data_IF_628774002825
#
_entry.id   IF_628774002825
#
_cell.length_a   1.000
_cell.length_b   1.000
_cell.length_c   1.000
_cell.angle_alpha   90.00
_cell.angle_beta   90.00
_cell.angle_gamma   90.00
#
_symmetry.space_group_name_H-M   'P 1'
#
loop_
_entity.id
_entity.type
_entity.pdbx_description
1 polymer ?
#
# COMPACT_ATOMS: atom_id res chain seq x y z
N UNK A 1 7.69 29.76 20.61
CA UNK A 1 7.41 28.05 20.54
C UNK A 1 8.60 27.47 20.26
N UNK A 2 8.22 26.71 20.72
CA UNK A 2 9.52 25.34 19.97
C UNK A 2 8.91 24.93 18.82
N UNK A 3 10.37 24.72 17.54
CA UNK A 3 9.92 24.17 16.35
C UNK A 3 9.21 22.61 16.76
N UNK A 4 8.48 22.67 15.45
CA UNK A 4 7.43 21.58 15.24
C UNK A 4 7.74 20.67 14.12
N UNK A 5 8.24 19.46 13.85
CA UNK A 5 8.35 18.54 12.51
C UNK A 5 7.38 17.55 12.40
N UNK A 6 7.73 16.87 11.07
CA UNK A 6 6.75 16.29 10.86
C UNK A 6 7.83 15.48 9.88
N UNK A 7 7.69 13.91 9.85
CA UNK A 7 8.49 12.84 8.65
C UNK A 7 7.53 12.76 7.79
N UNK A 8 7.66 12.69 6.70
CA UNK A 8 6.91 12.22 4.90
C UNK A 8 7.82 11.26 4.86
N UNK A 9 7.38 10.16 4.59
CA UNK A 9 7.68 9.29 3.85
C UNK A 9 7.28 8.10 2.45
N UNK A 10 8.06 8.62 1.73
CA UNK A 10 7.84 7.83 0.36
C UNK A 10 8.68 6.50 -0.05
N UNK A 11 7.75 5.75 -0.30
CA UNK A 11 8.22 4.11 -0.84
C UNK A 11 7.54 3.65 -2.15
N UNK A 12 9.00 3.80 -2.99
CA UNK A 12 8.79 3.61 -4.22
C UNK A 12 9.17 2.19 -4.40
N UNK A 13 9.42 1.60 -5.80
CA UNK A 13 9.21 0.93 -6.54
C UNK A 13 10.93 0.12 -6.08
N UNK A 14 11.59 0.79 -5.57
CA UNK A 14 12.93 0.25 -5.51
C UNK A 14 13.65 0.87 -4.29
N UNK A 15 12.94 1.56 -3.61
CA UNK A 15 13.97 2.39 -2.45
C UNK A 15 12.37 3.18 -1.70
N UNK A 16 13.18 3.58 -0.47
CA UNK A 16 12.02 4.21 0.03
C UNK A 16 12.62 5.48 0.55
N UNK A 17 12.31 6.94 0.75
CA UNK A 17 12.64 8.23 1.41
C UNK A 17 12.14 8.95 2.63
N UNK A 18 12.73 9.47 3.43
CA UNK A 18 12.06 10.30 4.30
C UNK A 18 12.59 11.37 4.25
N UNK A 19 11.69 12.49 4.50
CA UNK A 19 12.24 13.74 4.32
C UNK A 19 11.74 14.34 5.99
N UNK A 20 12.53 15.51 6.36
CA UNK A 20 11.58 15.87 7.83
C UNK A 20 11.67 17.58 7.26
N UNK A 21 10.11 17.69 7.94
CA UNK A 21 9.65 19.42 7.58
C UNK A 21 9.52 19.66 8.56
N UNK A 22 10.13 21.12 8.89
CA UNK A 22 9.33 22.12 9.52
C UNK A 22 7.81 22.58 9.53
N UNK A 23 7.18 22.22 10.45
CA UNK A 23 5.24 22.94 10.74
C UNK A 23 5.40 24.43 9.73
N UNK A 24 6.45 24.89 10.77
CA UNK A 24 5.64 26.64 10.67
C UNK A 24 5.69 27.22 9.16
N UNK A 25 6.78 26.42 8.02
CA UNK A 25 6.68 27.07 7.13
C UNK A 25 7.53 26.35 5.77
N UNK A 26 6.76 25.10 6.37
CA UNK A 26 7.66 23.93 5.03
C UNK A 26 9.00 23.65 4.41
N UNK A 27 9.80 23.91 5.61
CA UNK A 27 11.51 23.82 4.96
C UNK A 27 11.74 22.73 5.28
N UNK A 28 12.53 21.94 4.27
CA UNK A 28 12.88 20.76 4.37
C UNK A 28 14.29 20.96 5.25
N UNK A 29 14.15 19.65 6.31
CA UNK A 29 15.24 19.96 7.02
C UNK A 29 16.33 18.79 7.33
N UNK A 30 16.00 17.83 6.53
CA UNK A 30 16.80 16.80 6.27
C UNK A 30 16.39 15.56 5.42
N UNK A 31 16.85 14.88 4.86
CA UNK A 31 16.52 13.45 4.14
C UNK A 31 17.67 12.50 3.85
N UNK A 32 16.49 11.41 4.06
CA UNK A 32 17.49 9.53 3.63
C UNK A 32 16.90 9.11 2.63
N UNK A 33 17.50 8.02 1.80
CA UNK A 33 17.18 7.36 0.78
C UNK A 33 17.72 5.80 1.52
N UNK A 34 17.23 4.92 1.21
CA UNK A 34 18.08 3.59 1.37
C UNK A 34 16.66 2.38 0.32
N UNK A 35 17.62 1.88 -0.31
CA UNK A 35 17.34 0.74 -1.17
C UNK A 35 16.84 -0.49 -0.80
N UNK A 36 15.71 -0.93 -1.13
CA UNK A 36 14.80 -2.10 -1.09
C UNK A 36 16.56 -3.52 -1.19
N UNK A 37 16.76 -4.33 -0.35
CA UNK A 37 17.55 -4.99 -0.45
C UNK A 37 17.33 -6.25 -0.97
N UNK A 38 16.07 -6.25 -1.55
CA UNK A 38 15.56 -7.57 -2.11
C UNK A 38 15.59 -6.62 -4.13
N UNK A 39 15.33 -5.82 -4.02
CA UNK A 39 14.34 -4.39 -4.98
C UNK A 39 13.27 -5.44 -5.69
N UNK A 40 12.97 -5.45 -6.37
CA UNK A 40 11.77 -5.93 -7.03
C UNK A 40 12.48 -7.49 -7.64
N UNK A 41 11.38 -8.28 -7.19
CA UNK A 41 11.80 -9.93 -7.83
C UNK A 41 10.57 -10.62 -8.87
N UNK A 42 11.40 -10.07 -10.11
CA UNK A 42 10.23 -10.51 -11.14
C UNK A 42 11.20 -11.44 -12.22
N UNK A 43 12.15 -12.24 -11.70
CA UNK A 43 12.39 -13.39 -12.03
C UNK A 43 12.59 -14.24 -11.00
N UNK A 44 12.84 -14.10 -10.24
CA UNK A 44 13.61 -15.02 -9.04
C UNK A 44 13.23 -14.32 -7.59
N UNK A 45 12.00 -15.62 -7.33
CA UNK A 45 12.24 -15.45 -5.62
C UNK A 45 13.36 -15.26 -4.83
N UNK A 46 14.20 -14.29 -4.52
CA UNK A 46 15.43 -14.23 -3.92
C UNK A 46 15.52 -13.88 -2.65
N UNK A 47 13.76 -13.71 -1.86
CA UNK A 47 13.99 -13.36 -1.09
C UNK A 47 13.84 -14.98 -0.10
N UNK A 48 13.53 -16.30 -0.93
CA UNK A 48 13.02 -16.89 -0.37
C UNK A 48 13.58 -18.18 -1.19
N UNK A 49 13.72 -19.31 -1.32
CA UNK A 49 14.59 -20.29 -2.12
C UNK A 49 14.91 -20.53 -3.56
N UNK A 50 15.06 -18.87 -4.23
CA UNK A 50 15.44 -18.41 -5.01
C UNK A 50 14.76 -19.46 -6.65
N UNK A 51 13.19 -19.72 -6.33
CA UNK A 51 12.89 -20.31 -7.64
C UNK A 51 12.78 -19.45 -8.83
N UNK A 52 12.45 -20.25 -9.67
CA UNK A 52 12.10 -19.22 -10.81
C UNK A 52 10.41 -18.33 -10.58
N UNK A 53 10.19 -17.02 -10.87
CA UNK A 53 8.82 -16.75 -11.23
C UNK A 53 8.57 -16.56 -12.57
N UNK A 54 6.60 -16.94 -12.81
CA UNK A 54 6.47 -16.61 -13.49
C UNK A 54 6.54 -15.57 -14.27
N UNK A 55 6.11 -15.22 -16.11
CA UNK A 55 6.30 -13.97 -16.59
C UNK A 55 5.48 -13.05 -15.90
N UNK A 56 5.48 -11.88 -16.16
CA UNK A 56 4.82 -10.54 -15.70
C UNK A 56 4.52 -11.03 -14.44
N UNK A 57 5.09 -11.74 -13.26
CA UNK A 57 5.55 -11.08 -11.77
C UNK A 57 6.13 -10.25 -12.04
N UNK A 58 5.62 -9.51 -10.92
CA UNK A 58 6.30 -8.40 -9.78
C UNK A 58 6.32 -8.27 -8.89
N UNK A 59 7.08 -9.00 -7.95
CA UNK A 59 7.14 -8.90 -6.22
C UNK A 59 8.14 -8.38 -5.09
N UNK A 60 7.52 -7.68 -4.08
CA UNK A 60 8.74 -7.54 -2.99
C UNK A 60 8.69 -7.93 -2.03
N UNK A 61 9.21 -7.70 -0.75
CA UNK A 61 9.78 -8.16 0.12
C UNK A 61 9.18 -7.02 1.45
N UNK A 62 7.83 -7.74 2.20
CA UNK A 62 7.33 -6.44 3.38
C UNK A 62 8.20 -6.36 4.60
N UNK A 63 9.17 -7.18 4.55
CA UNK A 63 10.95 -6.79 5.58
C UNK A 63 11.56 -6.11 5.01
N UNK A 64 11.49 -5.79 3.78
CA UNK A 64 12.31 -4.72 2.84
C UNK A 64 12.14 -3.02 3.13
N UNK A 65 11.10 -3.06 3.87
CA UNK A 65 9.53 -2.17 3.67
C UNK A 65 10.12 -1.52 5.33
N UNK A 66 10.17 -2.61 6.12
CA UNK A 66 10.25 -2.28 7.74
C UNK A 66 12.13 -2.12 8.29
N UNK A 67 12.56 -2.68 7.18
CA UNK A 67 14.49 -2.32 7.27
C UNK A 67 14.27 -0.89 6.77
N UNK A 68 13.81 -0.71 5.79
CA UNK A 68 13.98 0.79 5.21
C UNK A 68 13.69 2.58 5.67
N UNK A 69 11.96 1.61 6.38
CA UNK A 69 11.37 2.28 7.73
C UNK A 69 12.43 2.87 8.89
N UNK A 70 12.76 2.11 9.40
CA UNK A 70 13.93 2.34 10.26
C UNK A 70 15.04 3.00 9.88
N UNK A 71 15.79 2.63 8.92
CA UNK A 71 16.87 3.16 8.15
C UNK A 71 16.51 4.73 7.53
N UNK A 72 15.76 4.90 7.12
CA UNK A 72 15.48 6.46 6.52
C UNK A 72 14.93 7.53 7.26
N UNK A 73 13.82 6.74 8.50
CA UNK A 73 13.33 7.77 9.26
C UNK A 73 14.79 8.01 10.51
N UNK A 74 16.20 7.14 10.39
CA UNK A 74 16.63 7.55 11.83
C UNK A 74 17.62 8.82 11.55
N UNK A 75 18.06 8.03 9.92
CA UNK A 75 18.97 9.22 9.39
C UNK A 75 18.73 10.29 8.50
N UNK A 76 17.46 10.02 8.55
CA UNK A 76 16.29 11.61 8.13
C UNK A 76 16.98 12.61 9.59
N UNK A 77 16.10 11.76 10.45
CA UNK A 77 15.91 13.26 11.64
C UNK A 77 17.49 13.40 12.03
N UNK A 78 18.82 12.26 12.09
CA UNK A 78 20.48 12.59 12.24
C UNK A 78 20.76 13.86 11.36
N UNK A 79 20.39 13.75 9.90
CA UNK A 79 20.23 14.91 8.88
C UNK A 79 20.12 16.13 9.38
N UNK A 80 18.89 16.33 9.47
CA UNK A 80 17.80 17.37 9.43
C UNK A 80 18.72 18.12 11.57
N UNK A 81 19.52 17.61 12.00
CA UNK A 81 20.01 17.75 13.75
C UNK A 81 18.81 18.50 14.45
N UNK A 82 17.91 17.48 14.38
CA UNK A 82 16.76 18.29 15.14
C UNK A 82 16.61 17.28 16.42
N UNK A 83 15.49 17.79 17.91
CA UNK A 83 15.93 16.97 18.88
C UNK A 83 13.84 16.12 17.91
N UNK A 84 14.44 14.76 18.19
CA UNK A 84 13.33 13.98 17.92
C UNK A 84 12.09 14.09 18.64
N UNK A 85 12.36 14.63 20.03
CA UNK A 85 10.12 15.31 20.88
C UNK A 85 9.89 16.09 20.31
N UNK A 86 10.80 16.65 19.47
CA UNK A 86 9.71 17.71 18.39
C UNK A 86 9.16 16.92 17.42
N UNK A 87 9.47 15.96 16.66
CA UNK A 87 8.44 15.65 16.20
C UNK A 87 6.93 15.18 16.36
N UNK A 88 5.73 15.58 15.41
CA UNK A 88 4.72 15.98 15.67
C UNK A 88 3.64 14.64 15.05
N UNK A 89 4.15 14.44 14.44
CA UNK A 89 3.05 13.80 12.85
C UNK A 89 4.11 12.89 11.78
N UNK A 90 3.67 11.51 11.62
CA UNK A 90 4.39 11.17 10.46
C UNK A 90 3.38 11.13 9.29
N UNK A 91 3.18 11.42 8.05
CA UNK A 91 2.56 10.71 6.47
C UNK A 91 3.80 10.03 5.94
N UNK A 92 3.01 9.21 5.28
CA UNK A 92 3.50 8.16 4.00
C UNK A 92 3.15 8.19 2.54
N UNK A 93 3.37 8.03 1.80
CA UNK A 93 3.19 7.62 0.43
C UNK A 93 3.66 6.13 0.04
N UNK A 94 2.93 5.33 -0.68
CA UNK A 94 3.44 4.36 -1.71
C UNK A 94 3.10 4.04 -2.79
N UNK A 95 3.73 3.51 -3.55
CA UNK A 95 3.46 3.07 -4.76
C UNK A 95 1.96 2.25 -4.94
N UNK A 96 1.06 3.07 -6.04
CA UNK A 96 -0.26 2.55 -6.00
C UNK A 96 -0.29 1.21 -6.24
N UNK A 97 -1.61 0.33 -5.86
CA UNK A 97 -1.85 -0.98 -6.14
C UNK A 97 -1.04 -1.97 -5.97
N UNK A 98 0.19 -1.50 -4.66
CA UNK A 98 0.98 -2.60 -3.88
C UNK A 98 0.39 -3.72 -3.15
N UNK A 99 -0.38 -4.86 -3.41
CA UNK A 99 -1.41 -5.87 -2.70
C UNK A 99 0.07 -6.67 -1.40
N UNK A 100 -0.47 -6.28 -0.23
CA UNK A 100 -0.28 -7.54 0.72
C UNK A 100 -1.43 -8.20 1.31
N UNK A 101 -1.06 -9.37 1.49
CA UNK A 101 -1.85 -10.56 1.80
C UNK A 101 -1.49 -10.99 3.45
N UNK A 102 -2.18 -10.64 4.64
CA UNK A 102 -1.93 -10.72 6.20
C UNK A 102 -2.40 -11.71 6.89
N UNK A 103 -2.18 -11.69 7.86
CA UNK A 103 -2.52 -12.33 8.67
C UNK A 103 -3.65 -10.76 9.88
N UNK A 104 -4.41 -11.43 10.73
CA UNK A 104 -5.28 -10.48 11.03
C UNK A 104 -4.64 -9.60 12.14
N UNK A 105 -3.35 -9.57 13.00
CA UNK A 105 -2.23 -9.13 13.47
C UNK A 105 -1.02 -8.68 12.53
N UNK A 106 -1.42 -8.36 11.01
CA UNK A 106 -1.03 -7.64 10.38
C UNK A 106 0.57 -8.30 9.66
N UNK A 107 0.83 -9.78 10.30
CA UNK A 107 1.82 -10.54 9.56
C UNK A 107 1.34 -10.72 8.05
N UNK A 108 2.53 -10.42 7.05
CA UNK A 108 2.27 -10.71 5.83
C UNK A 108 2.48 -12.32 5.61
N UNK A 109 1.66 -12.75 4.44
CA UNK A 109 1.71 -14.35 4.34
C UNK A 109 3.10 -14.81 4.06
N UNK A 110 3.64 -14.23 3.31
CA UNK A 110 4.97 -14.96 2.85
C UNK A 110 6.24 -14.92 4.20
N UNK A 111 5.98 -14.34 5.46
CA UNK A 111 6.76 -14.80 6.93
C UNK A 111 6.02 -15.73 7.16
N UNK A 112 4.96 -16.66 7.39
CA UNK A 112 4.80 -17.49 7.70
C UNK A 112 5.61 -18.95 6.70
N UNK A 113 6.08 -19.62 7.01
CA UNK A 113 7.15 -20.85 7.25
C UNK A 113 6.06 -21.79 6.27
N UNK A 114 5.00 -22.25 6.31
CA UNK A 114 4.32 -22.45 5.29
C UNK A 114 4.04 -21.93 3.66
N UNK A 115 3.99 -20.84 3.78
CA UNK A 115 4.02 -19.86 2.11
C UNK A 115 5.10 -19.28 2.10
N UNK A 116 6.54 -19.19 2.76
CA UNK A 116 7.55 -18.95 2.30
C UNK A 116 8.17 -19.02 0.82
N UNK A 117 7.63 -20.38 0.61
CA UNK A 117 7.89 -20.16 -1.20
C UNK A 117 7.07 -20.18 -2.36
N UNK A 118 5.86 -19.53 -1.48
CA UNK A 118 4.74 -19.36 -2.71
C UNK A 118 5.00 -18.40 -3.11
N UNK A 119 4.63 -18.00 -3.99
CA UNK A 119 4.88 -16.57 -4.96
C UNK A 119 3.36 -15.59 -4.33
N UNK A 120 2.60 -16.61 -4.24
CA UNK A 120 1.04 -15.53 -4.48
C UNK A 120 1.14 -15.07 -3.18
N UNK A 121 1.96 -15.46 -1.92
CA UNK A 121 1.78 -15.27 -0.60
C UNK A 121 2.71 -13.57 -0.40
N UNK A 122 3.34 -13.40 -1.32
CA UNK A 122 4.70 -12.23 -1.90
C UNK A 122 3.69 -11.00 -1.87
N UNK A 123 3.99 -9.92 -1.61
CA UNK A 123 3.78 -8.59 -1.64
C UNK A 123 3.90 -8.21 -3.59
N UNK A 124 2.56 -8.21 -4.05
CA UNK A 124 2.33 -8.15 -5.30
C UNK A 124 2.22 -6.84 -5.78
N UNK A 125 3.56 -5.62 -6.39
CA UNK A 125 3.90 -4.64 -6.72
C UNK A 125 3.08 -4.21 -7.80
N UNK A 126 2.65 -2.79 -8.16
CA UNK A 126 2.18 -1.95 -8.99
C UNK A 126 1.99 -2.69 -10.08
N UNK A 127 3.34 -3.29 -10.54
CA UNK A 127 3.54 -3.61 -12.55
C UNK A 127 3.72 -5.39 -12.13
N UNK A 128 3.01 -5.97 -11.24
CA UNK A 128 2.54 -7.33 -11.47
C UNK A 128 1.24 -7.45 -12.33
N UNK A 129 1.61 -8.22 -13.63
CA UNK A 129 0.45 -8.11 -14.63
C UNK A 129 0.43 -9.60 -14.23
N UNK A 130 0.93 -10.38 -13.98
CA UNK A 130 0.44 -11.88 -13.49
C UNK A 130 -1.60 -12.27 -13.75
N UNK A 131 -2.09 -11.17 -12.89
CA UNK A 131 -3.53 -10.90 -12.94
C UNK A 131 -3.93 -10.54 -13.89
N UNK A 132 -3.46 -10.72 -15.75
CA UNK A 132 -4.09 -10.07 -16.64
C UNK A 132 -5.10 -10.66 -17.18
N UNK A 133 -5.75 -12.09 -17.05
CA UNK A 133 -6.75 -13.01 -17.36
C UNK A 133 -7.57 -12.58 -16.20
N UNK A 134 -7.44 -12.38 -14.94
CA UNK A 134 -8.68 -11.62 -14.28
C UNK A 134 -9.18 -10.91 -14.45
N UNK A 135 -8.34 -9.38 -14.67
CA UNK A 135 -8.54 -8.18 -15.12
C UNK A 135 -9.66 -8.36 -16.23
N UNK A 136 -9.30 -8.97 -17.47
CA UNK A 136 -9.84 -9.08 -18.53
C UNK A 136 -11.32 -9.64 -18.41
N UNK A 137 -11.49 -11.06 -17.24
CA UNK A 137 -12.56 -11.24 -17.17
C UNK A 137 -13.28 -10.49 -16.24
N UNK A 138 -13.17 -9.97 -15.31
CA UNK A 138 -13.56 -8.76 -14.44
C UNK A 138 -14.13 -7.53 -15.42
N UNK A 139 -13.64 -7.31 -16.43
CA UNK A 139 -14.11 -6.41 -17.20
C UNK A 139 -15.40 -6.70 -18.06
N UNK A 140 -15.17 -7.96 -19.21
CA UNK A 140 -15.80 -8.23 -19.34
C UNK A 140 -17.46 -8.77 -18.97
N UNK A 141 -17.50 -9.62 -17.85
CA UNK A 141 -18.31 -9.33 -17.15
C UNK A 141 -19.21 -8.46 -16.57
N UNK A 142 -18.26 -7.42 -16.51
CA UNK A 142 -18.90 -5.85 -15.76
C UNK A 142 -19.43 -5.21 -17.01
N UNK A 143 -19.07 -5.45 -18.00
CA UNK A 143 -19.72 -4.71 -19.54
C UNK A 143 -21.03 -5.95 -19.55
N UNK A 144 -21.01 -7.15 -19.83
CA UNK A 144 -22.13 -7.55 -20.13
C UNK A 144 -23.48 -7.32 -18.95
N UNK A 145 -22.92 -7.56 -17.59
CA UNK A 145 -23.92 -7.13 -17.07
C UNK A 145 -24.28 -5.54 -16.60
N UNK A 146 -23.45 -4.71 -17.08
CA UNK A 146 -23.71 -3.40 -17.43
C UNK A 146 -23.42 -2.48 -15.88
N UNK A 147 -22.70 -2.83 -15.04
CA UNK A 147 -22.06 -2.63 -14.03
C UNK A 147 -21.69 -1.18 -13.53
N UNK A 148 -22.62 -0.53 -13.21
CA UNK A 148 -22.15 1.22 -13.09
C UNK A 148 -21.03 2.14 -12.79
N UNK A 149 -20.08 1.22 -12.00
CA UNK A 149 -18.27 1.47 -11.12
C UNK A 149 -17.68 1.43 -12.05
N UNK A 150 -17.73 0.29 -13.40
CA UNK A 150 -16.84 0.30 -14.78
C UNK A 150 -16.67 1.59 -15.33
N UNK A 151 -17.57 2.22 -15.40
CA UNK A 151 -17.51 3.78 -16.45
C UNK A 151 -17.10 4.82 -15.37
N UNK A 152 -16.25 4.57 -14.44
CA UNK A 152 -15.41 5.70 -13.45
C UNK A 152 -13.92 5.12 -13.60
N UNK A 153 -13.87 4.11 -13.93
CA UNK A 153 -12.54 3.35 -14.30
C UNK A 153 -12.24 3.58 -16.21
N UNK A 154 -13.09 4.43 -17.16
CA UNK A 154 -13.24 4.63 -18.33
C UNK A 154 -13.19 3.27 -18.82
N UNK A 155 -14.36 2.54 -18.57
CA UNK A 155 -14.73 0.64 -18.88
C UNK A 155 -13.43 0.35 -19.06
N UNK A 156 -12.80 0.11 -18.91
CA UNK A 156 -11.17 -0.92 -18.36
C UNK A 156 -11.62 -1.07 -17.30
N UNK A 157 -10.43 -2.67 -16.55
CA UNK A 157 -9.20 -2.19 -15.43
C UNK A 157 -7.58 -3.15 -16.31
N UNK A 158 -7.14 -2.14 -14.88
CA UNK A 158 -5.71 -3.34 -15.64
C UNK A 158 -5.43 -4.32 -14.57
N UNK A 159 -4.41 -5.05 -14.87
CA UNK A 159 -3.83 -6.09 -14.08
C UNK A 159 -3.33 -5.86 -12.79
N UNK A 160 -2.89 -4.18 -12.76
CA UNK A 160 -2.47 -3.70 -11.79
C UNK A 160 -3.19 -3.41 -10.53
N UNK A 161 -4.79 -3.26 -10.95
CA UNK A 161 -5.83 -3.29 -9.61
C UNK A 161 -5.60 -4.43 -8.63
N UNK A 162 -5.83 -3.72 -7.26
CA UNK A 162 -6.23 -5.13 -6.64
C UNK A 162 -7.07 -6.28 -6.25
N UNK A 163 -8.41 -6.05 -6.75
CA UNK A 163 -8.79 -7.23 -7.59
C UNK A 163 -8.70 -8.06 -8.11
N UNK A 164 -8.06 -7.98 -9.37
CA UNK A 164 -7.52 -8.87 -10.18
C UNK A 164 -6.44 -9.89 -9.67
N UNK A 165 -5.53 -9.16 -8.89
CA UNK A 165 -4.56 -9.76 -8.29
C UNK A 165 -5.17 -10.40 -7.14
N UNK A 166 -6.29 -10.39 -6.28
CA UNK A 166 -6.57 -11.09 -4.99
C UNK A 166 -7.54 -12.31 -6.21
N UNK A 167 -8.29 -12.17 -7.16
CA UNK A 167 -8.59 -13.21 -7.32
C UNK A 167 -7.86 -14.02 -8.26
N UNK A 168 -6.87 -13.36 -8.69
CA UNK A 168 -5.95 -14.67 -9.02
C UNK A 168 -5.05 -15.26 -7.93
N UNK A 169 -5.27 -14.69 -6.55
CA UNK A 169 -4.24 -15.48 -5.27
C UNK A 169 -5.70 -16.77 -5.38
N UNK A 170 -6.71 -16.07 -5.50
CA UNK A 170 -7.54 -17.27 -5.15
C UNK A 170 -7.39 -18.44 -6.28
N UNK A 171 -7.44 -18.27 -7.34
CA UNK A 171 -7.55 -19.02 -8.29
C UNK A 171 -5.85 -20.06 -8.50
N UNK A 172 -4.88 -19.13 -8.15
CA UNK A 172 -3.23 -20.40 -8.45
C UNK A 172 -2.77 -20.50 -7.37
N UNK A 173 -3.37 -19.53 -5.99
CA UNK A 173 -3.05 -20.17 -4.61
C UNK A 173 -3.89 -20.59 -3.64
N UNK A 174 -4.87 -21.10 -3.92
CA UNK A 174 -6.15 -21.21 -3.00
C UNK A 174 -5.57 -21.22 -1.26
N UNK A 175 -5.20 -21.66 -0.93
CA UNK A 175 -4.29 -22.13 0.31
C UNK A 175 -3.87 -20.73 1.01
N UNK A 176 -2.96 -19.90 -0.04
CA UNK A 176 -2.68 -18.34 0.43
C UNK A 176 -4.35 -17.49 1.05
N UNK A 177 -5.11 -18.03 -0.03
CA UNK A 177 -6.33 -17.07 0.34
C UNK A 177 -7.08 -17.59 1.23
N UNK A 178 -6.99 -18.36 1.33
CA UNK A 178 -7.99 -19.37 2.45
C UNK A 178 -7.36 -18.63 4.19
N UNK A 179 -5.83 -19.03 3.95
CA UNK A 179 -5.26 -18.65 4.92
C UNK A 179 -5.28 -16.93 5.54
N UNK A 180 -5.47 -16.21 3.92
CA UNK A 180 -5.16 -14.85 4.60
C UNK A 180 -6.37 -13.91 5.38
N UNK A 181 -6.51 -13.16 6.05
CA UNK A 181 -7.55 -12.88 6.48
C UNK A 181 -7.67 -11.14 6.24
N UNK A 182 -6.66 -10.52 6.18
CA UNK A 182 -6.95 -9.21 5.47
C UNK A 182 -5.78 -9.27 4.14
N UNK A 183 -6.70 -8.64 2.98
CA UNK A 183 -5.58 -7.88 2.03
C UNK A 183 -5.90 -5.99 1.94
N UNK A 184 -4.99 -5.99 1.85
CA UNK A 184 -4.78 -4.57 1.57
C UNK A 184 -3.91 -4.16 0.57
N UNK A 185 -3.43 -2.81 0.19
CA UNK A 185 -2.37 -1.95 -0.23
C UNK A 185 -1.16 -1.61 0.86
N UNK A 186 -0.28 -1.75 0.18
CA UNK A 186 0.65 -1.40 1.41
C UNK A 186 0.86 -0.30 2.28
N UNK A 187 -0.10 0.62 1.49
CA UNK A 187 -0.07 2.05 2.21
C UNK A 187 -0.45 1.80 3.19
N UNK A 188 -1.90 1.18 3.37
CA UNK A 188 -2.79 0.55 4.68
C UNK A 188 -1.83 -0.15 5.37
N UNK A 189 -1.35 -1.51 4.94
CA UNK A 189 -0.43 -2.09 6.04
C UNK A 189 0.79 -1.03 6.82
N UNK A 190 1.44 -0.98 5.82
CA UNK A 190 2.34 0.29 6.94
C UNK A 190 1.89 1.21 7.99
N UNK A 191 0.29 2.21 7.64
CA UNK A 191 -0.12 3.15 8.63
C UNK A 191 -1.34 1.72 9.35
N UNK A 192 -1.08 0.59 9.19
CA UNK A 192 -1.69 0.00 10.12
C UNK A 192 -0.51 -0.80 11.26
N UNK A 193 0.82 -1.16 11.02
CA UNK A 193 1.93 -1.61 11.58
C UNK A 193 2.55 -0.76 12.38
N UNK A 194 2.44 0.92 11.90
CA UNK A 194 2.94 1.97 12.81
C UNK A 194 1.37 2.18 13.86
N UNK A 195 0.68 1.91 13.70
CA UNK A 195 -1.05 2.09 14.68
C UNK A 195 -1.16 1.26 15.66
N UNK A 196 -0.76 0.07 15.07
CA UNK A 196 -1.93 -1.16 15.20
C UNK A 196 -3.12 -1.21 14.84
N UNK A 197 -3.89 -0.41 14.06
CA UNK A 197 -4.99 0.06 13.73
C UNK A 197 -5.43 -0.28 11.98
N UNK A 198 -6.06 -1.08 11.46
CA UNK A 198 -6.06 -1.28 9.88
C UNK A 198 -7.16 -0.03 9.76
N UNK A 199 -6.91 0.68 8.36
CA UNK A 199 -7.87 1.54 8.61
C UNK A 199 -7.66 1.72 6.93
N UNK A 200 -8.37 2.02 5.76
CA UNK A 200 -8.29 2.29 4.11
C UNK A 200 -8.41 4.02 3.83
N UNK A 201 -7.14 4.11 3.26
CA UNK A 201 -6.99 5.39 2.68
C UNK A 201 -8.50 5.15 1.22
N UNK A 202 -9.12 6.57 1.48
CA UNK A 202 -10.21 6.93 0.42
C UNK A 202 -9.81 7.28 -0.50
N UNK A 203 -8.34 7.49 -1.04
CA UNK A 203 -7.70 8.26 -1.91
C UNK A 203 -7.45 6.14 -2.69
N UNK A 204 -7.13 5.32 -2.34
CA UNK A 204 -6.96 4.25 -3.13
C UNK A 204 -7.98 3.45 -2.89
N UNK A 205 -8.64 3.51 -1.93
CA UNK A 205 -9.74 2.59 -1.92
C UNK A 205 -10.79 3.21 -3.58
N UNK A 206 -11.05 4.40 -3.68
CA UNK A 206 -11.84 4.68 -5.06
C UNK A 206 -10.90 4.27 -6.00
N UNK A 207 -9.71 4.68 -5.99
CA UNK A 207 -8.83 4.60 -7.61
C UNK A 207 -8.39 2.68 -7.81
N UNK A 208 -7.88 2.26 -6.44
CA UNK A 208 -7.90 0.55 -6.78
C UNK A 208 -7.93 -0.22 -6.53
N UNK A 209 -9.47 0.02 -5.30
CA UNK A 209 -9.96 -1.17 -4.48
C UNK A 209 -11.58 -1.27 -5.00
N UNK A 210 -11.74 -0.13 -5.89
CA UNK A 210 -13.57 -0.21 -6.39
C UNK A 210 -14.69 0.59 -5.59
N UNK A 211 -13.98 0.93 -4.47
CA UNK A 211 -14.61 1.77 -3.27
C UNK A 211 -15.66 3.06 -4.09
N UNK A 212 -16.78 3.08 -4.52
CA UNK A 212 -17.22 4.09 -4.92
C UNK A 212 -18.89 4.15 -4.58
N UNK A 213 -18.84 5.80 -4.20
CA UNK A 213 -20.17 5.90 -3.29
C UNK A 213 -20.34 5.33 -2.32
N UNK A 214 -19.64 4.92 -1.18
CA UNK A 214 -19.60 4.18 0.26
C UNK A 214 -19.85 2.83 -0.55
N UNK A 215 -19.89 2.43 -1.78
CA UNK A 215 -20.16 0.63 -1.47
C UNK A 215 -18.80 0.27 -2.61
N UNK A 216 -19.10 -1.09 -2.58
CA UNK A 216 -17.73 -2.30 -3.08
C UNK A 216 -18.92 -2.70 -4.46
N UNK A 217 -18.15 -3.45 -5.38
CA UNK A 217 -19.14 -4.54 -6.33
C UNK A 217 -20.28 -4.89 -5.73
N UNK A 218 -21.33 -6.08 -6.23
CA UNK A 218 -22.32 -6.65 -5.47
C UNK A 218 -21.64 -7.79 -5.59
N UNK A 219 -21.83 -8.28 -4.24
CA UNK A 219 -21.60 -10.05 -3.80
C UNK A 219 -21.97 -10.93 -5.13
N UNK A 220 -23.32 -10.69 -5.69
CA UNK A 220 -24.14 -11.28 -7.24
C UNK A 220 -23.01 -10.78 -8.10
N UNK A 221 -22.52 -10.11 -8.63
CA UNK A 221 -21.49 -10.01 -9.15
C UNK A 221 -20.33 -10.45 -8.69
N UNK A 222 -19.61 -10.32 -7.99
CA UNK A 222 -18.06 -11.34 -7.15
C UNK A 222 -18.00 -12.61 -7.46
N UNK A 223 -19.88 -13.11 -7.02
CA UNK A 223 -20.17 -14.92 -7.03
C UNK A 223 -20.13 -15.31 -8.43
N UNK A 224 -20.27 -14.08 -9.37
CA UNK A 224 -20.36 -14.59 -10.91
C UNK A 224 -19.00 -14.47 -11.77
N UNK A 225 -17.86 -14.45 -10.53
CA UNK A 225 -16.56 -13.99 -11.39
C UNK A 225 -15.92 -15.77 -10.59
N UNK A 226 -16.41 -15.85 -9.86
CA UNK A 226 -15.77 -17.12 -8.67
C UNK A 226 -16.96 -16.90 -7.68
N UNK A 227 -17.77 -18.30 -7.15
CA UNK A 227 -18.17 -18.06 -5.52
C UNK A 227 -17.60 -18.13 -4.68
N UNK A 228 -16.37 -18.38 -4.11
CA UNK A 228 -15.51 -18.24 -3.03
C UNK A 228 -14.83 -16.19 -3.00
N UNK A 229 -15.42 -15.93 -4.21
CA UNK A 229 -15.17 -14.78 -4.49
C UNK A 229 -16.32 -13.39 -3.39
N UNK A 230 -17.68 -13.83 -3.59
CA UNK A 230 -18.47 -13.39 -2.83
C UNK A 230 -18.09 -12.58 -1.80
N UNK A 231 -17.72 -12.77 -0.96
CA UNK A 231 -17.85 -12.14 0.21
C UNK A 231 -15.92 -11.60 0.83
N UNK A 232 -15.32 -11.41 -0.69
CA UNK A 232 -14.04 -11.26 -0.63
C UNK A 232 -13.92 -9.56 0.09
N UNK A 233 -15.02 -8.82 0.04
CA UNK A 233 -14.91 -7.45 0.42
C UNK A 233 -15.40 -7.45 2.10
N UNK A 234 -16.34 -8.06 2.36
CA UNK A 234 -16.64 -8.50 3.80
C UNK A 234 -16.10 -9.03 4.73
N UNK A 235 -15.01 -10.16 3.81
CA UNK A 235 -14.25 -10.82 4.96
C UNK A 235 -13.65 -10.51 5.05
N UNK A 236 -12.74 -10.35 4.16
CA UNK A 236 -11.20 -9.61 3.65
C UNK A 236 -10.69 -8.40 3.77
N UNK A 237 -11.89 -7.39 3.54
CA UNK A 237 -11.58 -6.10 2.97
C UNK A 237 -12.34 -4.94 4.02
N UNK A 238 -12.54 -5.60 5.12
CA UNK A 238 -13.63 -5.35 5.94
C UNK A 238 -13.29 -3.96 7.38
N UNK A 239 -12.54 -2.91 6.97
CA UNK A 239 -12.20 -1.86 7.71
C UNK A 239 -12.61 -0.12 7.06
N UNK A 240 -12.53 0.36 8.26
CA UNK A 240 -12.83 1.85 8.05
C UNK A 240 -12.02 2.34 6.46
N UNK A 241 -12.99 3.02 5.82
CA UNK A 241 -12.48 4.01 5.01
C UNK A 241 -12.01 5.33 6.02
N UNK A 242 -11.29 5.99 5.35
CA UNK A 242 -11.22 7.08 6.21
C UNK A 242 -9.99 8.46 5.27
N UNK A 243 -10.61 9.38 5.55
CA UNK A 243 -10.54 10.44 4.25
C UNK A 243 -9.04 11.07 3.96
N UNK A 244 -8.53 11.31 3.17
CA UNK A 244 -6.56 11.74 2.97
C UNK A 244 -6.49 12.52 3.84
N UNK A 245 -5.60 12.27 4.71
CA UNK A 245 -4.63 12.87 5.85
C UNK A 245 -5.33 13.25 6.99
N UNK A 246 -6.77 12.08 7.36
CA UNK A 246 -6.93 11.70 8.69
C UNK A 246 -6.07 10.85 9.54
N UNK A 247 -5.76 11.30 10.56
CA UNK A 247 -5.22 10.30 11.76
C UNK A 247 -6.09 8.97 11.79
N UNK A 248 -5.04 7.95 11.47
CA UNK A 248 -5.47 6.28 11.54
C UNK A 248 -4.77 6.06 13.31
N UNK A 249 -4.06 6.87 13.67
CA UNK A 249 -3.76 6.40 15.41
C UNK A 249 -2.70 6.74 15.84
N UNK A 250 -1.87 6.92 16.92
CA UNK A 250 -0.89 7.04 17.14
C UNK A 250 0.43 6.17 16.90
N UNK A 251 1.38 6.76 16.91
CA UNK A 251 2.62 5.91 16.78
C UNK A 251 3.09 4.66 18.10
N UNK A 252 2.91 3.30 17.85
CA UNK A 252 3.21 2.53 18.88
C UNK A 252 4.45 2.56 19.21
N UNK A 253 4.47 2.16 21.10
CA UNK A 253 5.87 1.88 21.77
C UNK A 253 7.13 1.11 20.94
N UNK A 254 6.65 0.19 20.43
CA UNK A 254 7.39 -0.53 19.69
C UNK A 254 7.62 0.17 18.27
N UNK A 255 7.27 1.09 17.55
CA UNK A 255 7.80 1.92 16.66
C UNK A 255 8.08 3.18 16.43
N UNK A 256 7.94 3.82 18.16
CA UNK A 256 8.47 4.44 18.84
C UNK A 256 10.52 4.37 18.89
N UNK A 257 10.08 2.90 19.50
CA UNK A 257 11.45 3.04 19.96
C UNK A 257 12.49 2.23 18.86
N UNK A 258 11.49 1.61 17.72
CA UNK A 258 12.89 1.22 16.32
C UNK A 258 12.71 2.52 15.92
N UNK A 259 11.95 3.56 15.76
CA UNK A 259 12.06 4.85 15.06
C UNK A 259 13.42 5.50 15.85
N UNK A 260 13.35 5.96 16.77
CA UNK A 260 13.53 6.95 18.35
C UNK A 260 12.59 7.85 17.88
N UNK A 261 11.44 7.93 17.59
CA UNK A 261 10.40 8.71 17.85
C UNK A 261 9.60 8.79 19.25
N UNK A 262 9.21 10.01 19.81
CA UNK A 262 7.72 9.97 20.96
C UNK A 262 6.76 8.85 20.24
N UNK A 263 6.26 7.96 20.78
CA UNK A 263 5.15 7.10 21.52
C UNK A 263 3.69 8.29 21.00
N UNK A 264 3.13 7.88 20.48
CA UNK A 264 1.64 8.06 20.83
C UNK A 264 1.60 9.45 19.01
N UNK A 265 2.57 10.16 18.55
CA UNK A 265 2.49 11.04 17.67
C UNK A 265 1.05 10.71 16.63
N UNK A 266 1.18 12.08 16.05
CA UNK A 266 0.13 11.13 15.07
C UNK A 266 1.07 10.26 12.92
N UNK A 267 0.16 9.14 13.21
CA UNK A 267 -0.40 8.59 11.94
C UNK A 267 -1.11 8.70 10.91
N UNK A 268 -0.95 9.59 9.79
CA UNK A 268 -1.63 10.19 9.13
C UNK A 268 -2.32 8.76 8.00
N UNK A 269 -3.65 8.80 7.60
CA UNK A 269 -3.95 7.66 6.42
C UNK A 269 -2.63 7.80 5.11
N UNK A 270 -1.92 7.01 4.92
CA UNK A 270 -1.70 6.65 3.74
C UNK A 270 -1.69 7.35 2.25
N UNK A 271 -1.07 7.74 1.60
CA UNK A 271 -1.51 8.33 0.00
C UNK A 271 -0.96 7.17 -1.01
N UNK A 272 -1.13 7.93 -2.07
CA UNK A 272 -0.76 7.05 -3.19
C UNK A 272 0.55 8.40 -3.68
N UNK A 273 1.56 8.00 -3.94
CA UNK A 273 3.10 8.64 -4.59
C UNK A 273 2.67 9.67 -5.67
N UNK A 274 1.65 8.60 -6.85
CA UNK A 274 1.27 10.03 -7.79
C UNK A 274 0.42 11.42 -7.72
N UNK A 275 -0.53 10.82 -6.51
CA UNK A 275 -1.15 11.72 -6.02
C UNK A 275 -0.74 12.78 -5.20
N UNK A 276 0.29 12.54 -4.14
CA UNK A 276 1.01 13.57 -3.36
C UNK A 276 1.79 14.53 -4.51
N UNK A 277 2.38 13.50 -5.37
CA UNK A 277 3.32 14.54 -6.54
C UNK A 277 2.69 15.30 -7.05
N UNK A 278 1.17 14.88 -7.85
CA UNK A 278 0.32 15.97 -8.18
C UNK A 278 0.03 17.10 -7.14
N UNK A 279 -0.39 17.13 -6.34
CA UNK A 279 -0.41 18.02 -5.51
C UNK A 279 1.04 18.42 -4.89
N UNK A 280 2.08 18.62 -4.73
CA UNK A 280 3.14 19.22 -4.29
C UNK A 280 3.55 20.04 -5.84
N UNK A 281 3.42 19.67 -7.07
CA UNK A 281 3.73 20.39 -8.31
C UNK A 281 2.74 21.73 -8.69
N UNK A 282 1.60 21.58 -7.69
CA UNK A 282 0.64 22.66 -7.90
C UNK A 282 0.21 22.96 -9.19
N UNK A 283 0.01 22.48 -9.87
CA UNK A 283 -0.12 22.94 -11.47
C UNK A 283 -1.76 22.70 -11.30
N UNK A 284 -2.11 23.97 -10.67
CA UNK A 284 -3.59 23.97 -10.37
C UNK A 284 -4.05 24.79 -11.70
N UNK A 285 -3.74 25.82 -12.51
CA UNK A 285 -3.79 26.77 -13.65
C UNK A 285 -4.40 26.39 -14.46
N UNK A 286 -5.49 26.76 -15.31
CA UNK A 286 -5.79 26.34 -16.92
C UNK A 286 -4.74 26.82 -17.56
N UNK A 287 -4.29 25.31 -18.56
CA UNK A 287 -3.51 24.69 -19.51
C UNK A 287 -1.88 24.49 -18.69
N UNK A 288 -1.77 24.33 -16.75
CA UNK A 288 -1.24 23.73 -16.69
C UNK A 288 -1.04 22.10 -16.92
N UNK A 289 -0.21 21.31 -16.92
CA UNK A 289 -0.44 19.97 -16.79
C UNK A 289 1.11 19.04 -15.97
N UNK A 290 0.50 18.38 -14.99
CA UNK A 290 1.68 17.50 -14.70
C UNK A 290 1.75 15.97 -14.79
N UNK A 291 3.07 15.63 -15.51
CA UNK A 291 3.14 14.49 -15.84
C UNK A 291 3.93 14.04 -14.62
N UNK A 292 3.34 12.44 -14.40
CA UNK A 292 3.54 11.61 -13.52
C UNK A 292 4.40 10.54 -14.15
#
# INVERSE_FOLDING_TARGET
MADKFVVGLDFGTLSGRAVIVRVNDGTEMGTAVHEYPHGVMDRVLSAAGGQELPPDFALQDPADYMETLEVIVRRGIEDAKIDPAQVVGIGLDVTSATVVAAKADGTPMCQLSEFRDEPHAWVKLWKHHGAQDQADRIVKLAQVRREPWLARYGGILSSEMLMPKVLETLEWAPDVYHATDVFCNALDWLTWRLTGVLAFSAGDSGYKRMYQDGQYPSQEYLASLNPEFADVFVEKMNAPVLPLGARVGGLTPEFAERLGLPAGIAVATGNIDAHVTAAAVQAVEDGQMTAI
#
